data_IF_309101449232
#
_entry.id   IF_309101449232
#
_cell.length_a   1.000
_cell.length_b   1.000
_cell.length_c   1.000
_cell.angle_alpha   90.00
_cell.angle_beta   90.00
_cell.angle_gamma   90.00
#
_symmetry.space_group_name_H-M   'P 1'
#
loop_
_entity.id
_entity.type
_entity.pdbx_description
1 polymer ?
#
# COMPACT_ATOMS: atom_id res chain seq x y z
N UNK A 1 -11.61 -4.71 5.57
CA UNK A 1 -10.90 -4.22 6.75
C UNK A 1 -10.55 -2.76 6.04
N UNK A 2 -9.68 -1.93 7.01
CA UNK A 2 -9.56 -0.69 6.38
C UNK A 2 -8.25 -1.21 5.28
N UNK A 3 -7.12 -2.02 5.88
CA UNK A 3 -5.95 -2.05 4.90
C UNK A 3 -6.15 -3.19 4.00
N UNK A 4 -5.73 -2.52 2.83
CA UNK A 4 -5.93 -3.22 1.44
C UNK A 4 -4.75 -2.56 0.66
N UNK A 5 -5.20 -3.24 -0.80
CA UNK A 5 -4.76 -2.75 -2.14
C UNK A 5 -5.37 -1.41 -2.71
N UNK A 6 -5.10 -0.69 -2.59
CA UNK A 6 -5.73 1.08 -3.14
C UNK A 6 -6.59 1.60 -1.79
N UNK A 7 -6.61 0.30 -0.60
CA UNK A 7 -7.69 1.79 0.01
C UNK A 7 -6.77 2.03 1.30
N UNK A 8 -7.05 1.85 2.61
CA UNK A 8 -6.18 2.73 3.57
C UNK A 8 -4.90 1.44 4.01
N UNK A 9 -4.11 1.89 4.44
CA UNK A 9 -3.61 3.80 4.62
C UNK A 9 -3.19 4.67 3.34
N UNK A 10 -2.78 3.98 2.06
CA UNK A 10 -2.18 4.77 1.20
C UNK A 10 -3.41 5.58 0.21
N UNK A 11 -4.44 5.26 0.62
CA UNK A 11 -5.71 6.53 -0.27
C UNK A 11 -5.75 7.75 0.86
N UNK A 12 -5.57 7.37 2.28
CA UNK A 12 -5.51 8.56 3.25
C UNK A 12 -4.01 9.65 2.96
N UNK A 13 -2.75 9.07 2.53
CA UNK A 13 -1.82 9.72 2.03
C UNK A 13 -2.22 10.45 1.00
N UNK A 14 -2.88 9.58 -0.07
CA UNK A 14 -3.05 10.13 -1.52
C UNK A 14 -3.75 11.68 -1.07
N UNK A 15 -4.84 11.71 0.01
CA UNK A 15 -6.18 12.64 0.11
C UNK A 15 -5.37 13.74 0.68
N UNK A 16 -4.69 13.65 1.22
CA UNK A 16 -3.37 14.33 1.95
C UNK A 16 -2.95 15.08 1.39
N UNK A 17 -1.92 14.63 0.40
CA UNK A 17 -0.56 15.43 -0.18
C UNK A 17 -1.47 15.72 -2.17
N UNK A 18 -2.23 14.99 -2.05
CA UNK A 18 -2.86 15.39 -3.62
C UNK A 18 -4.59 15.31 -3.36
N UNK A 19 -4.87 16.36 -2.92
CA UNK A 19 -6.42 16.44 -2.54
C UNK A 19 -7.47 16.37 -4.17
N UNK A 20 -6.39 17.10 -5.13
CA UNK A 20 -7.25 17.70 -6.34
C UNK A 20 -7.49 16.08 -6.89
N UNK A 21 -6.66 15.22 -6.82
CA UNK A 21 -6.31 14.12 -7.95
C UNK A 21 -7.02 13.26 -7.06
N UNK A 22 -7.33 13.19 -5.93
CA UNK A 22 -7.60 12.08 -4.75
C UNK A 22 -9.70 12.13 -4.13
N UNK A 23 -10.34 13.73 -4.54
CA UNK A 23 -11.43 13.25 -4.34
C UNK A 23 -12.16 13.05 -4.82
N UNK A 24 -12.07 12.39 -6.03
CA UNK A 24 -13.11 11.47 -6.32
C UNK A 24 -13.83 10.49 -5.47
N UNK A 25 -14.82 10.19 -5.30
CA UNK A 25 -15.72 9.24 -4.60
C UNK A 25 -14.50 7.59 -4.45
N UNK A 26 -14.81 7.22 -3.24
CA UNK A 26 -13.85 6.05 -3.61
C UNK A 26 -15.13 4.74 -4.18
N UNK A 27 -14.33 3.93 -5.14
CA UNK A 27 -15.72 2.77 -5.31
C UNK A 27 -15.99 2.33 -4.41
N UNK A 28 -16.98 1.29 -4.10
CA UNK A 28 -17.55 0.74 -2.72
C UNK A 28 -16.87 -0.96 -2.89
N UNK A 29 -16.88 -0.46 -1.47
CA UNK A 29 -16.04 -1.94 -1.33
C UNK A 29 -16.44 -3.27 -1.66
N UNK A 30 -16.12 -4.41 -2.29
CA UNK A 30 -15.98 -5.08 -3.35
C UNK A 30 -15.39 -6.43 -2.35
N UNK A 31 -16.37 -7.72 -3.15
CA UNK A 31 -15.54 -9.07 -2.35
C UNK A 31 -14.52 -9.23 -3.64
N UNK A 32 -13.46 -9.75 -3.03
CA UNK A 32 -12.36 -10.12 -3.56
C UNK A 32 -12.56 -11.51 -4.76
N UNK A 33 -12.62 -11.62 -6.57
CA UNK A 33 -12.62 -12.36 -6.88
C UNK A 33 -12.08 -13.69 -6.87
N UNK A 34 -12.83 -14.54 -7.38
CA UNK A 34 -12.55 -16.10 -7.50
C UNK A 34 -11.76 -16.29 -8.77
N UNK A 35 -10.91 -17.38 -8.97
CA UNK A 35 -10.42 -17.85 -10.43
C UNK A 35 -10.98 -19.02 -10.44
N UNK A 36 -12.18 -19.46 -11.07
CA UNK A 36 -12.01 -20.74 -11.19
C UNK A 36 -13.31 -21.28 -9.39
N UNK A 37 -13.32 -21.19 -9.01
CA UNK A 37 -13.95 -21.31 -7.65
C UNK A 37 -12.77 -20.74 -6.65
N UNK A 38 -11.31 -21.09 -6.98
CA UNK A 38 -10.40 -20.98 -6.18
C UNK A 38 -10.58 -19.14 -5.37
N UNK A 39 -10.29 -19.47 -4.14
CA UNK A 39 -9.77 -18.27 -3.76
C UNK A 39 -8.66 -17.32 -4.01
N UNK A 40 -8.66 -16.07 -4.46
CA UNK A 40 -7.33 -15.13 -4.84
C UNK A 40 -7.08 -14.82 -3.02
N UNK A 41 -5.65 -15.00 -2.72
CA UNK A 41 -5.49 -14.65 -1.48
C UNK A 41 -4.44 -13.40 -1.59
N UNK A 42 -3.51 -12.76 -3.05
CA UNK A 42 -2.85 -12.20 -3.57
C UNK A 42 -2.66 -12.13 -4.95
N UNK A 43 -2.30 -10.84 -5.28
CA UNK A 43 -2.03 -10.85 -6.82
C UNK A 43 -1.51 -11.67 -8.09
N UNK A 44 -0.66 -12.39 -7.13
CA UNK A 44 -0.54 -13.40 -8.44
C UNK A 44 -0.66 -14.89 -7.58
N UNK A 45 -1.28 -14.93 -6.73
CA UNK A 45 -1.94 -16.06 -5.95
C UNK A 45 -3.46 -16.65 -5.71
N UNK A 46 -3.40 -18.18 -5.66
CA UNK A 46 -4.47 -18.64 -5.71
C UNK A 46 -4.69 -20.08 -3.96
N UNK A 47 -5.57 -19.75 -3.30
CA UNK A 47 -5.47 -20.43 -2.45
C UNK A 47 -6.50 -22.21 -3.08
N UNK A 48 -5.73 -23.43 -2.90
CA UNK A 48 -5.93 -24.44 -3.03
C UNK A 48 -5.79 -25.42 -2.61
N UNK A 49 -6.44 -25.91 -1.47
CA UNK A 49 -6.79 -26.78 -0.27
C UNK A 49 -5.88 -26.26 1.15
N UNK A 50 -5.86 -25.19 1.08
CA UNK A 50 -4.64 -24.51 2.14
C UNK A 50 -3.49 -24.46 1.88
N UNK A 51 -3.37 -24.36 0.30
CA UNK A 51 -1.75 -24.14 -0.08
C UNK A 51 -2.07 -23.15 -1.41
N UNK A 52 -1.11 -22.49 -0.88
CA UNK A 52 -0.87 -21.09 -1.61
C UNK A 52 -0.09 -21.64 -3.05
N UNK A 53 -0.71 -21.31 -4.27
CA UNK A 53 -0.09 -21.68 -5.91
C UNK A 53 -0.35 -20.37 -6.33
N UNK A 54 1.24 -19.96 -6.68
CA UNK A 54 1.94 -19.19 -7.18
C UNK A 54 0.91 -19.17 -8.79
N UNK A 55 0.52 -18.20 -9.94
CA UNK A 55 0.01 -18.37 -10.66
C UNK A 55 0.27 -16.57 -11.65
N UNK A 56 0.19 -16.54 -12.99
CA UNK A 56 -0.01 -15.38 -13.72
C UNK A 56 -1.64 -15.00 -13.91
N UNK A 57 -1.90 -14.09 -13.07
CA UNK A 57 -3.21 -13.49 -12.81
C UNK A 57 -3.21 -12.36 -13.76
N UNK A 58 -4.43 -11.61 -14.09
CA UNK A 58 -4.34 -10.41 -14.97
C UNK A 58 -4.83 -9.28 -13.71
N UNK A 59 -4.17 -8.16 -12.95
CA UNK A 59 -4.43 -7.32 -12.29
C UNK A 59 -5.51 -6.53 -12.28
N UNK A 60 -6.00 -6.60 -13.66
CA UNK A 60 -7.81 -5.85 -13.71
C UNK A 60 -8.53 -7.17 -13.69
N UNK A 61 -8.38 -8.42 -13.26
CA UNK A 61 -9.40 -9.60 -13.06
C UNK A 61 -9.37 -9.46 -11.38
N UNK A 62 -8.10 -9.04 -10.81
CA UNK A 62 -7.87 -9.01 -9.05
C UNK A 62 -8.23 -8.22 -8.61
N UNK A 63 -8.07 -6.83 -9.44
CA UNK A 63 -8.47 -5.81 -8.76
C UNK A 63 -9.11 -4.97 -9.88
N UNK A 64 -10.36 -4.98 -10.42
CA UNK A 64 -10.79 -4.12 -11.29
C UNK A 64 -10.77 -2.82 -10.95
N UNK A 65 -10.91 -2.70 -10.01
CA UNK A 65 -11.31 -0.83 -9.59
C UNK A 65 -9.83 -0.48 -9.00
N UNK A 66 -9.00 -1.32 -9.33
CA UNK A 66 -6.99 -1.00 -8.34
C UNK A 66 -7.61 -1.20 -6.80
N UNK A 67 -8.93 -1.73 -6.02
CA UNK A 67 -8.86 -2.16 -4.83
C UNK A 67 -8.78 -3.86 -4.60
N UNK A 68 -8.26 -4.04 -3.60
CA UNK A 68 -8.80 -5.43 -3.53
C UNK A 68 -7.89 -5.48 -1.67
N UNK A 69 -8.99 -6.11 -1.32
CA UNK A 69 -9.17 -6.36 0.79
C UNK A 69 -9.15 -5.77 1.32
N UNK A 70 -9.62 -4.45 1.03
CA UNK A 70 -9.75 -3.21 2.30
C UNK A 70 -10.88 -2.32 1.60
N UNK A 71 -11.47 -1.55 2.48
CA UNK A 71 -12.61 -0.65 2.55
C UNK A 71 -11.80 0.77 2.14
N UNK A 72 -11.99 1.28 0.45
CA UNK A 72 -11.24 2.68 0.69
C UNK A 72 -12.62 3.96 0.61
N UNK A 73 -13.73 3.49 1.21
CA UNK A 73 -14.47 4.58 2.63
C UNK A 73 -13.85 5.11 3.83
N UNK A 74 -12.90 4.24 4.11
CA UNK A 74 -12.24 4.58 6.00
C UNK A 74 -11.69 5.52 6.08
N UNK A 75 -11.18 5.68 4.34
CA UNK A 75 -9.98 6.72 4.24
C UNK A 75 -10.12 8.40 4.61
N UNK A 76 -8.98 9.30 5.05
CA UNK A 76 -9.54 10.33 5.51
C UNK A 76 -7.56 11.35 5.84
N UNK A 77 -8.19 12.08 5.24
CA UNK A 77 -6.72 13.30 5.21
C UNK A 77 -5.83 13.44 6.46
N UNK A 78 -6.99 13.28 7.77
CA UNK A 78 -6.06 14.00 8.83
C UNK A 78 -5.33 12.54 9.44
N UNK A 79 -5.86 11.30 8.90
CA UNK A 79 -5.11 10.35 9.17
C UNK A 79 -3.17 10.00 7.95
N UNK A 80 -3.87 10.65 6.77
CA UNK A 80 -2.57 10.50 5.61
C UNK A 80 -1.87 11.45 6.27
N UNK A 81 -2.25 12.91 6.98
CA UNK A 81 -1.05 13.64 7.20
C UNK A 81 -0.30 12.91 8.49
N UNK A 82 -0.58 12.57 9.33
CA UNK A 82 -0.36 12.78 10.76
C UNK A 82 0.98 10.81 9.93
N UNK A 83 0.41 9.74 9.01
CA UNK A 83 1.04 9.41 8.43
C UNK A 83 2.46 9.93 7.85
N UNK A 84 2.11 10.57 6.67
CA UNK A 84 3.19 11.56 6.14
C UNK A 84 4.28 12.42 7.21
N UNK A 85 3.90 12.80 8.32
CA UNK A 85 4.81 13.70 9.23
C UNK A 85 5.46 12.18 9.75
N UNK A 86 5.16 11.27 10.19
CA UNK A 86 5.68 10.05 11.46
C UNK A 86 6.90 9.22 9.91
N UNK A 87 6.17 8.78 8.66
CA UNK A 87 7.40 8.30 7.52
C UNK A 87 8.23 9.49 7.27
N UNK A 88 7.97 10.98 7.19
CA UNK A 88 8.68 11.40 6.84
C UNK A 88 10.36 11.94 7.82
N UNK A 89 9.23 11.53 9.57
CA UNK A 89 10.56 11.61 10.23
C UNK A 89 11.52 10.36 10.36
N UNK A 90 10.69 9.47 10.13
CA UNK A 90 11.50 8.16 9.69
C UNK A 90 12.34 7.97 9.03
N UNK A 91 12.50 8.44 7.83
CA UNK A 91 13.17 9.10 6.09
C UNK A 91 14.19 9.79 6.82
N UNK A 92 13.89 10.52 7.59
CA UNK A 92 15.07 11.49 8.02
C UNK A 92 15.63 11.14 8.60
N UNK A 93 15.53 10.35 9.90
CA UNK A 93 16.42 9.58 10.92
C UNK A 93 17.19 8.32 10.33
N UNK A 94 16.49 8.08 9.07
CA UNK A 94 17.58 6.85 8.82
C UNK A 94 18.60 7.49 7.77
N UNK A 95 18.34 8.43 6.85
CA UNK A 95 19.47 9.37 6.23
C UNK A 95 20.44 9.85 7.21
N UNK A 96 20.23 10.73 8.53
CA UNK A 96 21.29 10.63 9.23
C UNK A 96 22.13 9.58 9.43
N UNK A 97 20.89 8.27 10.22
CA UNK A 97 21.92 7.22 10.62
C UNK A 97 22.90 6.68 9.36
N UNK A 98 22.67 6.68 7.91
CA UNK A 98 23.31 6.43 6.93
C UNK A 98 25.14 7.25 6.82
N UNK A 99 24.65 8.54 7.05
CA UNK A 99 25.22 9.76 6.35
C UNK A 99 26.66 9.61 7.58
N UNK A 100 26.09 9.40 8.95
CA UNK A 100 27.15 9.05 9.83
C UNK A 100 27.88 8.19 9.77
N UNK A 101 27.27 6.73 9.52
CA UNK A 101 27.87 5.23 9.16
C UNK A 101 28.97 5.84 8.13
N UNK A 102 28.50 6.54 6.80
CA UNK A 102 29.46 6.57 5.49
C UNK A 102 30.53 7.37 6.09
N UNK A 103 30.35 8.48 6.82
CA UNK A 103 31.87 9.02 7.84
C UNK A 103 32.28 8.27 8.64
N UNK A 104 32.00 7.01 9.56
CA UNK A 104 32.51 6.31 9.50
C UNK A 104 33.56 5.06 9.36
N UNK A 105 32.58 4.83 7.98
CA UNK A 105 33.79 3.96 7.01
C UNK A 105 34.95 4.93 5.95
N UNK A 106 34.71 5.95 6.54
CA UNK A 106 35.51 6.76 5.33
C UNK A 106 36.89 8.10 6.25
N UNK A 107 38.02 7.10 7.20
CA UNK A 107 38.12 8.36 7.94
C UNK A 107 39.29 8.52 6.75
N UNK A 108 39.78 9.78 6.37
CA UNK A 108 40.83 10.59 5.51
C UNK A 108 40.41 10.66 4.36
N UNK A 109 39.39 10.78 3.67
CA UNK A 109 39.28 12.02 2.56
C UNK A 109 39.37 13.30 2.99
N UNK A 110 39.93 14.00 3.17
CA UNK A 110 40.27 15.22 2.64
C UNK A 110 40.98 15.70 1.37
#
# INVERSE_FOLDING_TARGET
ARLGHGADPVRSVSLALFPDQTAAAAPPDRAVPDVGGLPITSFSTLGLDGVEIDLPLESAEVAPEGLFGGDPSLADAATGAALVERLAGIGAALIGRLDALSAALQPGRM
#
